data_IF_490761389712
#
_entry.id   IF_490761389712
#
_cell.length_a   1.000
_cell.length_b   1.000
_cell.length_c   1.000
_cell.angle_alpha   90.00
_cell.angle_beta   90.00
_cell.angle_gamma   90.00
#
_symmetry.space_group_name_H-M   'P 1'
#
loop_
_entity.id
_entity.type
_entity.pdbx_description
1 polymer ?
#
# COMPACT_ATOMS: atom_id res chain seq x y z
N UNK A 1 -42.76 -0.51 30.89
CA UNK A 1 -41.30 -0.04 31.61
C UNK A 1 -39.86 -1.40 32.16
N UNK A 2 -40.24 -1.54 32.57
CA UNK A 2 -39.54 -2.94 33.28
C UNK A 2 -38.38 -3.47 32.46
N UNK A 3 -39.15 -3.83 31.35
CA UNK A 3 -38.34 -4.52 30.11
C UNK A 3 -37.60 -3.84 29.41
N UNK A 4 -37.74 -2.62 29.28
CA UNK A 4 -37.31 -1.49 29.05
C UNK A 4 -35.67 -1.33 29.58
N UNK A 5 -36.28 -1.23 30.81
CA UNK A 5 -34.73 -1.09 31.91
C UNK A 5 -34.18 -2.20 31.80
N UNK A 6 -34.43 -3.64 31.68
CA UNK A 6 -33.83 -4.70 31.62
C UNK A 6 -32.80 -5.08 30.65
N UNK A 7 -33.40 -4.60 29.20
CA UNK A 7 -33.02 -4.48 28.10
C UNK A 7 -31.98 -3.76 28.08
N UNK A 8 -31.65 -2.55 28.54
CA UNK A 8 -31.01 -1.48 28.49
C UNK A 8 -29.37 -1.71 29.64
N UNK A 9 -30.01 -2.66 30.42
CA UNK A 9 -28.85 -2.93 31.51
C UNK A 9 -28.28 -4.40 30.87
N UNK A 10 -28.70 -5.30 30.07
CA UNK A 10 -27.92 -5.82 28.94
C UNK A 10 -27.27 -5.39 28.10
N UNK A 11 -27.59 -4.21 27.57
CA UNK A 11 -27.15 -3.55 26.45
C UNK A 11 -25.39 -3.02 26.88
N UNK A 12 -25.93 -2.46 28.18
CA UNK A 12 -24.49 -1.88 28.92
C UNK A 12 -23.14 -2.87 29.55
N UNK A 13 -23.82 -4.07 29.13
CA UNK A 13 -22.94 -5.39 29.76
C UNK A 13 -22.48 -6.06 28.55
N UNK A 14 -22.97 -6.09 27.40
CA UNK A 14 -22.71 -6.54 25.81
C UNK A 14 -21.87 -5.18 25.52
N UNK A 15 -21.93 -3.88 25.46
CA UNK A 15 -21.48 -2.82 24.91
C UNK A 15 -19.94 -2.70 25.66
N UNK A 16 -19.56 -2.52 26.62
CA UNK A 16 -18.59 -2.74 27.47
C UNK A 16 -17.50 -3.36 26.75
N UNK A 17 -17.43 -4.76 26.65
CA UNK A 17 -16.19 -5.27 26.22
C UNK A 17 -15.98 -5.07 24.62
N UNK A 18 -17.19 -4.62 23.86
CA UNK A 18 -17.02 -4.60 22.40
C UNK A 18 -16.16 -2.39 22.64
N UNK A 19 -16.54 -1.72 23.00
CA UNK A 19 -15.88 -0.51 23.27
C UNK A 19 -14.44 -0.80 24.07
N UNK A 20 -14.37 -1.85 24.96
CA UNK A 20 -12.95 -2.19 25.07
C UNK A 20 -11.57 -2.33 24.49
N UNK A 21 -12.58 -3.48 23.50
CA UNK A 21 -12.04 -4.06 22.52
C UNK A 21 -11.84 -2.86 21.05
N UNK A 22 -12.51 -2.40 21.24
CA UNK A 22 -12.12 -1.10 20.19
C UNK A 22 -11.48 0.06 20.14
N UNK A 23 -10.81 0.44 21.49
CA UNK A 23 -10.30 0.93 22.36
C UNK A 23 -8.70 0.85 22.74
N UNK A 24 -8.84 -0.69 22.71
CA UNK A 24 -7.16 -1.59 22.56
C UNK A 24 -6.85 -1.66 21.25
N UNK A 25 -8.04 -1.77 20.22
CA UNK A 25 -7.28 -1.73 18.79
C UNK A 25 -7.46 -0.28 18.02
N UNK A 26 -7.63 0.87 18.75
CA UNK A 26 -7.61 1.66 17.75
C UNK A 26 -6.82 2.76 16.58
N UNK A 27 -5.83 1.59 16.88
CA UNK A 27 -4.72 2.05 15.93
C UNK A 27 -5.00 1.07 14.42
N UNK A 28 -5.71 0.36 14.74
CA UNK A 28 -5.92 -0.98 14.25
C UNK A 28 -6.52 -0.06 12.62
N UNK A 29 -6.33 -0.88 11.11
CA UNK A 29 -6.48 -0.19 9.98
C UNK A 29 -8.35 -0.05 9.85
N UNK A 30 -8.65 -0.79 10.78
CA UNK A 30 -9.91 -1.45 10.48
C UNK A 30 -10.74 -0.18 10.94
N UNK A 31 -9.82 0.64 11.51
CA UNK A 31 -10.83 0.92 12.92
C UNK A 31 -10.29 2.47 12.66
N UNK A 32 -9.65 2.52 11.05
CA UNK A 32 -9.47 4.15 10.59
C UNK A 32 -10.61 5.53 10.70
N UNK A 33 -12.04 4.87 10.84
CA UNK A 33 -12.81 5.85 10.25
C UNK A 33 -13.06 6.40 11.47
N UNK A 34 -13.20 5.91 13.34
CA UNK A 34 -13.00 6.00 14.04
C UNK A 34 -11.85 6.74 14.75
N UNK A 35 -11.17 7.14 14.01
CA UNK A 35 -9.82 7.40 14.49
C UNK A 35 -10.16 8.99 14.79
N UNK A 36 -9.27 9.89 15.65
CA UNK A 36 -9.58 11.63 15.75
C UNK A 36 -10.83 11.58 16.57
N UNK A 37 -11.79 11.91 16.32
CA UNK A 37 -13.23 12.45 16.44
C UNK A 37 -14.12 10.71 17.31
N UNK A 38 -14.13 9.88 16.55
CA UNK A 38 -14.55 9.05 16.99
C UNK A 38 -13.98 7.93 18.31
N UNK A 39 -12.60 8.19 18.54
CA UNK A 39 -11.93 7.87 20.16
C UNK A 39 -12.31 8.92 20.93
N UNK A 40 -12.76 9.90 20.80
CA UNK A 40 -12.55 11.09 21.27
C UNK A 40 -14.26 10.65 22.16
N UNK A 41 -15.04 10.44 20.66
CA UNK A 41 -16.30 10.08 21.46
C UNK A 41 -16.53 8.57 22.19
N UNK A 42 -15.97 7.70 21.79
CA UNK A 42 -16.18 6.48 22.53
C UNK A 42 -15.61 6.68 23.73
N UNK A 43 -14.19 7.15 24.18
CA UNK A 43 -13.70 7.86 25.69
C UNK A 43 -14.70 8.69 26.38
N UNK A 44 -15.21 9.53 25.71
CA UNK A 44 -15.94 10.42 26.23
C UNK A 44 -17.86 9.61 27.17
N UNK A 45 -18.34 8.81 25.81
CA UNK A 45 -19.30 8.03 26.08
C UNK A 45 -18.88 7.13 27.49
N UNK A 46 -18.34 6.60 27.54
CA UNK A 46 -17.62 5.68 28.56
C UNK A 46 -17.50 6.17 29.38
N UNK A 47 -16.45 7.87 30.15
CA UNK A 47 -17.12 8.30 31.13
C UNK A 47 -17.90 8.96 31.29
N UNK A 48 -19.08 8.32 30.53
CA UNK A 48 -20.36 9.67 31.02
C UNK A 48 -21.42 8.04 31.31
N UNK A 49 -21.28 7.35 31.00
CA UNK A 49 -22.05 5.97 31.25
C UNK A 49 -21.02 5.76 32.85
N UNK A 50 -19.80 5.75 33.10
CA UNK A 50 -19.62 5.70 34.54
C UNK A 50 -20.06 6.55 35.29
N UNK A 51 -20.38 7.34 34.91
CA UNK A 51 -20.75 8.62 35.83
C UNK A 51 -22.10 9.00 36.15
N UNK A 52 -22.81 8.11 35.19
CA UNK A 52 -24.47 7.47 35.08
C UNK A 52 -24.68 6.19 36.14
N UNK A 53 -23.78 5.62 35.71
CA UNK A 53 -23.55 4.10 37.03
C UNK A 53 -23.59 4.62 38.38
N UNK A 54 -22.86 5.14 38.74
CA UNK A 54 -22.11 5.76 39.84
C UNK A 54 -23.53 6.87 40.50
N UNK A 55 -23.90 7.72 39.71
CA UNK A 55 -25.44 8.66 40.19
C UNK A 55 -26.40 7.42 40.32
N UNK A 56 -26.29 6.72 39.69
CA UNK A 56 -27.86 5.18 40.05
C UNK A 56 -27.50 4.39 41.06
N UNK A 57 -26.41 4.81 42.17
CA UNK A 57 -25.67 4.15 43.04
C UNK A 57 -25.63 2.78 42.62
N UNK A 58 -25.51 1.84 41.00
CA UNK A 58 -25.33 0.73 40.94
C UNK A 58 -24.00 0.60 41.61
N UNK A 59 -22.45 0.64 42.00
CA UNK A 59 -21.44 0.65 42.74
C UNK A 59 -21.40 -0.09 43.84
N UNK A 60 -22.99 -0.43 44.60
CA UNK A 60 -23.28 -0.44 45.88
C UNK A 60 -23.38 -2.08 45.72
N UNK A 61 -23.80 -3.04 44.38
CA UNK A 61 -23.60 -4.43 44.68
C UNK A 61 -22.11 -4.65 43.85
N UNK A 62 -21.93 -6.40 44.05
CA UNK A 62 -20.98 -6.67 43.61
C UNK A 62 -21.03 -6.55 42.18
N UNK A 63 -22.11 -6.99 41.11
CA UNK A 63 -22.20 -6.90 40.10
C UNK A 63 -21.80 -5.40 39.49
N UNK A 64 -22.78 -4.09 39.92
CA UNK A 64 -22.76 -2.81 39.74
C UNK A 64 -21.39 -2.41 40.11
N UNK A 65 -20.10 -2.95 40.56
CA UNK A 65 -19.22 -2.30 40.76
C UNK A 65 -18.53 -3.55 39.66
N UNK A 66 -18.35 -4.36 38.87
CA UNK A 66 -17.69 -5.34 38.08
C UNK A 66 -18.26 -3.80 36.91
N UNK A 67 -19.38 -3.70 36.68
CA UNK A 67 -20.43 -3.25 35.64
C UNK A 67 -19.38 -1.63 35.56
N UNK A 68 -18.93 -1.01 36.62
CA UNK A 68 -18.42 0.13 36.58
C UNK A 68 -16.88 0.03 35.98
N UNK A 69 -16.54 -1.02 36.59
CA UNK A 69 -15.05 -0.99 35.97
C UNK A 69 -14.82 -1.71 34.63
N UNK A 70 -15.63 -2.36 34.50
CA UNK A 70 -16.08 -2.77 32.64
C UNK A 70 -15.82 -1.63 31.90
N UNK A 71 -17.12 -0.61 32.41
CA UNK A 71 -16.83 0.93 31.51
C UNK A 71 -15.76 1.87 31.63
N UNK A 72 -14.81 1.29 32.83
CA UNK A 72 -13.30 2.06 32.90
C UNK A 72 -12.77 2.00 31.94
N UNK A 73 -12.84 0.39 31.45
CA UNK A 73 -11.79 -0.08 30.71
C UNK A 73 -11.25 0.64 29.34
N UNK A 74 -12.05 0.91 28.45
CA UNK A 74 -12.22 1.38 27.00
C UNK A 74 -11.50 2.88 27.64
N UNK A 75 -11.42 4.11 28.36
CA UNK A 75 -10.12 4.96 28.13
C UNK A 75 -9.34 4.20 28.76
N UNK A 76 -8.65 3.70 29.71
CA UNK A 76 -7.68 3.25 29.94
C UNK A 76 -6.97 2.46 28.95
N UNK A 77 -7.34 1.34 28.34
CA UNK A 77 -6.98 0.74 26.78
C UNK A 77 -6.92 1.62 26.14
N UNK A 78 -7.35 2.77 25.85
CA UNK A 78 -7.19 4.02 24.95
C UNK A 78 -6.25 4.37 25.11
N UNK A 79 -5.78 5.11 26.52
CA UNK A 79 -4.72 5.47 26.66
C UNK A 79 -3.41 4.76 26.70
N UNK A 80 -3.27 3.49 27.08
CA UNK A 80 -2.39 2.67 26.84
C UNK A 80 -2.22 1.82 25.63
N UNK A 81 -2.84 1.57 25.12
CA UNK A 81 -2.98 2.00 23.07
C UNK A 81 -2.78 3.23 22.45
N UNK A 82 -3.07 4.13 22.77
CA UNK A 82 -2.12 5.74 22.37
C UNK A 82 -0.95 5.67 23.29
N UNK A 83 -0.51 5.56 24.33
CA UNK A 83 0.98 5.45 24.34
C UNK A 83 1.86 4.57 24.10
N UNK A 84 1.68 3.58 23.91
CA UNK A 84 2.71 2.40 23.00
C UNK A 84 2.78 2.79 21.69
N UNK A 85 1.83 3.48 20.97
CA UNK A 85 1.62 4.42 19.90
C UNK A 85 2.97 5.36 19.56
N UNK A 86 2.99 6.17 20.73
CA UNK A 86 3.80 7.44 21.11
C UNK A 86 5.27 6.71 21.19
N UNK A 87 5.10 5.92 22.51
CA UNK A 87 6.77 5.27 22.42
C UNK A 87 7.53 4.73 21.01
N UNK A 88 6.72 3.87 20.70
CA UNK A 88 6.90 3.68 19.55
C UNK A 88 7.74 4.47 18.31
N UNK A 89 6.62 5.67 17.95
CA UNK A 89 6.61 6.93 17.34
C UNK A 89 8.13 7.18 17.99
N UNK A 90 8.66 7.59 18.97
CA UNK A 90 9.61 8.19 19.19
C UNK A 90 10.52 7.39 19.12
N UNK A 91 10.57 5.99 19.73
CA UNK A 91 11.90 4.88 19.18
C UNK A 91 12.67 5.45 18.24
N UNK A 92 11.75 5.11 16.87
CA UNK A 92 11.67 5.41 15.55
C UNK A 92 12.12 6.33 15.14
N UNK A 93 11.63 7.63 15.75
CA UNK A 93 12.05 8.86 14.95
C UNK A 93 13.12 9.34 15.98
N UNK A 94 13.97 8.32 16.91
CA UNK A 94 15.25 8.64 17.69
C UNK A 94 16.24 8.01 17.38
N UNK A 95 15.65 6.59 16.09
CA UNK A 95 16.92 6.02 15.57
C UNK A 95 18.06 6.47 15.04
N UNK A 96 19.12 6.28 15.43
CA UNK A 96 20.33 6.91 14.90
C UNK A 96 20.55 6.90 13.06
N UNK A 97 21.49 8.15 12.51
CA UNK A 97 21.09 8.24 11.39
C UNK A 97 21.87 7.25 10.60
N UNK A 98 22.42 6.47 10.98
CA UNK A 98 23.27 4.70 10.36
C UNK A 98 21.95 3.99 9.97
N UNK A 99 21.44 3.90 11.45
CA UNK A 99 19.68 3.18 11.61
C UNK A 99 18.52 3.18 10.34
N UNK A 100 18.52 4.30 10.47
CA UNK A 100 17.17 5.28 9.83
C UNK A 100 17.76 5.40 8.68
N UNK A 101 19.44 5.98 8.09
CA UNK A 101 19.60 5.62 6.28
C UNK A 101 19.54 4.04 6.13
N UNK A 102 20.13 3.46 6.67
CA UNK A 102 19.75 1.55 6.19
C UNK A 102 18.61 1.14 6.03
N UNK A 103 17.98 1.22 7.35
CA UNK A 103 16.90 0.54 6.84
C UNK A 103 15.85 1.42 6.26
N UNK A 104 15.75 2.74 6.28
CA UNK A 104 14.99 3.45 5.60
C UNK A 104 15.38 3.65 3.85
N UNK A 105 16.29 3.28 3.53
CA UNK A 105 16.28 2.97 2.08
C UNK A 105 15.20 1.77 1.77
N UNK A 106 14.82 1.31 2.69
CA UNK A 106 13.40 -0.10 1.87
C UNK A 106 12.27 0.63 2.10
N UNK A 107 11.51 1.80 2.49
CA UNK A 107 10.48 1.96 3.24
C UNK A 107 9.60 3.27 2.00
N UNK A 108 8.78 2.96 1.65
CA UNK A 108 7.69 4.15 1.02
C UNK A 108 6.24 3.95 2.00
N UNK A 109 6.14 5.01 1.94
CA UNK A 109 4.99 5.75 3.18
C UNK A 109 3.80 6.53 2.32
N UNK A 110 2.79 5.85 2.36
CA UNK A 110 1.66 7.07 2.15
C UNK A 110 1.66 7.75 3.35
N UNK A 111 0.70 9.51 3.42
CA UNK A 111 1.07 9.70 4.35
C UNK A 111 -0.53 10.96 4.15
N UNK A 112 -0.58 11.87 5.26
CA UNK A 112 -1.81 12.60 5.69
C UNK A 112 -1.04 13.83 6.80
N UNK A 113 0.15 14.13 6.72
CA UNK A 113 0.65 15.10 7.53
C UNK A 113 1.46 15.60 6.65
N UNK A 114 1.92 16.83 5.73
CA UNK A 114 3.11 17.11 5.55
C UNK A 114 4.09 16.98 6.50
N UNK A 115 4.36 17.60 8.05
CA UNK A 115 5.39 18.25 8.67
C UNK A 115 5.37 16.59 9.18
N UNK A 116 4.94 15.54 9.18
CA UNK A 116 5.17 14.14 9.33
C UNK A 116 6.10 13.79 8.53
N UNK A 117 6.03 13.30 7.20
CA UNK A 117 6.66 12.71 6.08
C UNK A 117 7.58 14.14 6.07
N UNK A 118 7.15 15.27 5.71
CA UNK A 118 8.69 15.68 5.78
C UNK A 118 9.50 15.60 7.19
N UNK A 119 9.79 15.44 8.20
CA UNK A 119 10.51 14.71 8.97
C UNK A 119 10.98 13.52 8.87
N UNK A 120 10.26 12.61 8.70
CA UNK A 120 10.55 11.20 7.85
C UNK A 120 11.49 11.21 6.98
N UNK A 121 11.12 12.47 5.81
CA UNK A 121 11.76 12.11 4.58
C UNK A 121 13.47 12.85 4.95
N UNK A 122 13.29 13.73 5.69
CA UNK A 122 14.78 14.39 6.32
C UNK A 122 15.59 13.61 6.81
N UNK A 123 15.14 12.83 7.89
CA UNK A 123 15.58 11.63 8.54
C UNK A 123 16.59 10.72 7.69
N UNK A 124 15.70 10.10 6.93
CA UNK A 124 16.15 9.25 5.49
C UNK A 124 15.61 7.68 6.06
N UNK A 125 14.64 8.36 7.30
CA UNK A 125 13.79 6.80 7.58
C UNK A 125 12.50 6.20 6.11
N UNK A 126 12.62 6.97 5.43
CA UNK A 126 11.64 6.48 4.20
C UNK A 126 12.52 6.43 2.88
N UNK A 127 11.70 5.81 1.82
CA UNK A 127 13.23 6.15 0.54
C UNK A 127 11.82 6.71 -0.70
N UNK A 128 10.46 6.27 -0.03
CA UNK A 128 9.84 6.61 -1.57
C UNK A 128 8.33 7.07 -0.28
N UNK A 129 7.49 8.37 -0.97
CA UNK A 129 6.37 8.48 -0.58
C UNK A 129 5.26 7.95 -1.68
N UNK A 130 3.82 7.49 -1.15
CA UNK A 130 2.79 6.97 -1.68
C UNK A 130 1.51 7.75 -1.64
N UNK A 131 1.33 8.51 -2.82
CA UNK A 131 0.68 9.97 -2.53
C UNK A 131 -1.06 8.64 -3.89
N UNK A 132 -2.40 9.46 -3.18
CA UNK A 132 -3.85 8.79 -3.42
C UNK A 132 -4.84 10.32 -3.33
N UNK A 133 -5.78 10.04 -3.44
CA UNK A 133 -6.89 10.68 -3.92
C UNK A 133 -7.00 12.08 -2.12
N UNK A 134 -6.68 11.00 -1.03
CA UNK A 134 -6.94 11.89 0.10
C UNK A 134 -5.51 13.02 0.04
N UNK A 135 -4.28 12.80 -0.57
CA UNK A 135 -3.37 14.08 -0.74
C UNK A 135 -3.99 15.56 -1.50
N UNK A 136 -4.77 15.13 -2.62
CA UNK A 136 -5.47 16.16 -3.60
C UNK A 136 -6.82 16.44 -3.14
N UNK A 137 -7.23 15.55 -2.46
CA UNK A 137 -9.07 16.16 -1.72
C UNK A 137 -8.48 17.48 -0.96
N UNK A 138 -9.39 18.62 -1.09
CA UNK A 138 -10.02 19.77 -0.87
C UNK A 138 -8.40 20.72 -1.39
N UNK A 139 -7.59 20.51 -2.40
CA UNK A 139 -6.82 21.02 -3.17
C UNK A 139 -6.21 20.73 -4.27
N UNK A 140 -5.49 21.85 -5.19
CA UNK A 140 -5.39 21.48 -6.29
C UNK A 140 -4.14 20.52 -7.40
N UNK A 141 -4.35 20.53 -7.98
CA UNK A 141 -2.91 19.58 -8.46
C UNK A 141 -1.17 20.49 -8.62
N UNK A 142 -1.30 21.41 -8.29
CA UNK A 142 -0.63 22.64 -8.09
C UNK A 142 0.05 22.57 -6.31
N UNK A 143 -0.93 22.50 -5.73
CA UNK A 143 -0.50 21.94 -4.46
C UNK A 143 0.16 20.75 -4.16
N UNK A 144 -0.42 19.84 -4.44
CA UNK A 144 0.04 18.45 -4.72
C UNK A 144 1.51 18.37 -5.63
N UNK A 145 1.52 19.41 -6.65
CA UNK A 145 3.25 19.20 -6.80
C UNK A 145 3.96 20.01 -5.84
N UNK A 146 3.59 21.00 -5.44
CA UNK A 146 4.40 21.97 -4.53
C UNK A 146 4.96 21.27 -3.39
N UNK A 147 3.77 20.19 -2.50
CA UNK A 147 4.32 19.42 -1.46
C UNK A 147 5.15 18.35 -1.83
N UNK A 148 5.07 17.64 -2.76
CA UNK A 148 6.15 16.94 -3.71
C UNK A 148 7.41 17.61 -3.88
N UNK A 149 7.36 18.86 -4.40
CA UNK A 149 8.58 19.87 -4.43
C UNK A 149 9.36 19.93 -3.16
N UNK A 150 8.92 20.46 -2.44
CA UNK A 150 9.56 20.52 -0.91
C UNK A 150 10.07 19.83 -0.46
N UNK A 151 9.23 18.35 -0.77
CA UNK A 151 9.71 16.76 -0.11
C UNK A 151 11.28 16.34 -0.47
N UNK A 152 11.13 16.42 -1.82
CA UNK A 152 12.54 16.79 -2.49
C UNK A 152 13.64 17.63 -2.60
N UNK A 153 13.07 18.93 -2.30
CA UNK A 153 14.11 19.75 -1.89
C UNK A 153 14.96 19.41 -0.37
N UNK A 154 13.89 19.05 0.72
CA UNK A 154 14.12 18.29 2.24
C UNK A 154 15.49 17.27 1.64
N UNK A 155 15.18 16.72 1.35
CA UNK A 155 15.74 15.09 0.47
C UNK A 155 17.07 15.93 0.40
N UNK A 156 17.26 16.48 -0.54
CA UNK A 156 18.54 17.34 -1.04
C UNK A 156 19.58 18.24 -0.25
N UNK A 157 18.62 18.64 0.85
CA UNK A 157 19.22 19.82 1.93
C UNK A 157 19.80 18.64 2.76
N UNK A 158 18.93 17.19 2.83
CA UNK A 158 19.32 16.28 3.68
C UNK A 158 20.64 15.65 3.17
N UNK A 159 21.46 15.59 2.07
CA UNK A 159 22.34 14.81 1.24
C UNK A 159 21.93 13.47 0.98
N UNK A 160 20.46 13.29 0.87
CA UNK A 160 20.20 11.87 1.17
C UNK A 160 19.38 11.72 -0.81
N UNK A 161 19.24 10.58 -0.91
CA UNK A 161 18.70 10.31 -2.43
C UNK A 161 17.43 11.12 -2.93
N UNK A 162 17.07 11.23 -3.74
CA UNK A 162 15.61 11.53 -4.30
C UNK A 162 14.56 10.75 -3.48
N UNK A 163 13.46 11.50 -3.07
CA UNK A 163 12.30 10.30 -3.10
C UNK A 163 11.72 9.66 -4.37
N UNK A 164 11.34 8.47 -4.56
CA UNK A 164 10.46 7.98 -4.97
C UNK A 164 9.08 8.20 -4.70
N UNK A 165 8.23 8.61 -5.53
CA UNK A 165 7.45 9.57 -5.17
C UNK A 165 6.32 8.70 -6.24
N UNK A 166 5.25 7.67 -6.00
CA UNK A 166 4.71 6.42 -6.19
C UNK A 166 3.03 7.06 -6.25
N UNK A 167 2.08 6.57 -7.29
CA UNK A 167 0.82 6.46 -7.24
C UNK A 167 -0.04 5.69 -7.73
N UNK A 168 -1.21 5.17 -7.92
CA UNK A 168 -1.56 4.30 -8.39
C UNK A 168 -2.70 5.07 -9.31
N UNK A 169 -2.41 4.61 -10.66
CA UNK A 169 -2.88 5.13 -11.61
C UNK A 169 -3.05 4.14 -12.48
N UNK A 170 -4.21 3.24 -12.41
CA UNK A 170 -4.26 2.04 -13.50
C UNK A 170 -5.05 2.45 -14.35
N UNK A 171 -6.14 3.39 -14.27
CA UNK A 171 -7.17 3.77 -15.39
C UNK A 171 -8.12 2.61 -14.94
N UNK A 172 -9.74 2.96 -15.54
CA UNK A 172 -10.71 2.71 -15.08
C UNK A 172 -11.08 3.17 -13.41
N UNK A 173 -11.59 2.15 -12.85
CA UNK A 173 -11.76 1.93 -11.30
C UNK A 173 -10.92 2.65 -10.40
N UNK A 174 -9.52 2.17 -10.69
CA UNK A 174 -8.32 2.23 -10.08
C UNK A 174 -7.70 4.01 -10.84
N UNK A 175 -7.93 5.31 -10.22
CA UNK A 175 -6.97 6.41 -10.78
C UNK A 175 -7.40 7.27 -9.35
N UNK A 176 -6.34 6.80 -8.12
CA UNK A 176 -6.24 7.78 -7.55
C UNK A 176 -6.29 9.57 -7.34
N UNK A 177 -5.75 9.86 -8.29
CA UNK A 177 -5.67 11.07 -8.77
C UNK A 177 -6.63 11.44 -9.75
N UNK A 178 -7.54 10.70 -10.22
CA UNK A 178 -8.48 11.55 -11.55
C UNK A 178 -9.70 11.85 -10.28
N UNK A 179 -11.05 12.64 -10.59
CA UNK A 179 -10.57 13.70 -12.11
C UNK A 179 -9.60 14.98 -11.83
N UNK A 180 -8.73 15.64 -11.09
CA UNK A 180 -7.79 16.20 -11.04
C UNK A 180 -6.62 15.78 -11.92
N UNK A 181 -6.66 14.74 -12.11
CA UNK A 181 -5.72 13.82 -13.26
C UNK A 181 -7.14 13.60 -14.59
N UNK A 182 -6.28 13.28 -15.68
CA UNK A 182 -7.56 12.37 -16.28
C UNK A 182 -7.53 11.11 -16.17
N UNK A 183 -9.37 10.84 -16.32
CA UNK A 183 -9.71 9.29 -16.00
C UNK A 183 -9.51 9.20 -17.66
N UNK A 184 -8.46 7.84 -17.44
CA UNK A 184 -8.77 7.04 -18.96
C UNK A 184 -9.07 6.02 -18.30
N UNK A 185 -9.64 5.20 -19.78
CA UNK A 185 -10.14 4.09 -19.60
C UNK A 185 -9.47 3.04 -19.03
N UNK A 186 -10.19 1.66 -18.46
CA UNK A 186 -9.74 0.94 -17.86
C UNK A 186 -9.40 -0.02 -19.15
N UNK A 187 -7.48 -0.28 -19.35
CA UNK A 187 -6.56 -1.39 -20.33
C UNK A 187 -7.50 -2.31 -20.54
N UNK A 188 -8.74 -3.27 -19.86
CA UNK A 188 -9.11 -4.01 -20.73
C UNK A 188 -9.90 -3.82 -21.42
N UNK A 189 -10.49 -2.64 -22.07
CA UNK A 189 -11.18 -1.81 -23.19
C UNK A 189 -10.72 -1.88 -24.34
N UNK A 190 -9.16 -2.47 -24.31
CA UNK A 190 -8.49 -2.44 -25.74
C UNK A 190 -8.22 -4.05 -25.56
N UNK A 191 -8.54 -4.78 -25.32
CA UNK A 191 -7.88 -6.22 -25.23
C UNK A 191 -9.13 -6.81 -26.70
N UNK A 192 -9.87 -6.35 -27.23
CA UNK A 192 -11.01 -7.00 -28.24
C UNK A 192 -10.27 -6.01 -29.16
N UNK A 193 -9.89 -4.93 -29.44
CA UNK A 193 -9.41 -4.34 -30.48
C UNK A 193 -8.12 -5.17 -31.75
N UNK A 194 -8.03 -4.42 -32.71
CA UNK A 194 -6.98 -5.37 -33.29
C UNK A 194 -5.34 -5.14 -32.57
N UNK A 195 -4.40 -6.12 -32.79
CA UNK A 195 -3.07 -5.88 -32.35
C UNK A 195 -2.32 -4.82 -32.31
N UNK A 196 -2.22 -4.00 -33.39
CA UNK A 196 -2.03 -2.84 -33.67
C UNK A 196 -2.32 -1.62 -33.12
N UNK A 197 -4.09 -1.67 -32.82
CA UNK A 197 -4.74 -0.76 -32.47
C UNK A 197 -4.65 -0.99 -31.14
N UNK A 198 -4.12 -2.16 -30.42
CA UNK A 198 -4.17 -2.57 -28.94
C UNK A 198 -2.60 -1.47 -28.60
N UNK A 199 -1.39 -2.12 -29.27
CA UNK A 199 -0.54 -0.91 -28.94
C UNK A 199 -0.53 0.09 -28.92
N UNK A 200 -0.90 0.50 -29.74
CA UNK A 200 -0.83 2.37 -30.16
C UNK A 200 -1.96 2.55 -29.05
N UNK A 201 -3.00 2.48 -28.75
CA UNK A 201 -3.83 2.72 -27.57
C UNK A 201 -3.58 2.38 -26.25
N UNK A 202 -2.67 1.89 -25.88
CA UNK A 202 -2.00 0.96 -24.50
C UNK A 202 -0.90 2.51 -24.49
N UNK A 203 0.32 2.65 -25.99
CA UNK A 203 0.91 3.36 -25.51
C UNK A 203 0.82 4.97 -24.99
N UNK A 204 -0.60 5.27 -26.27
CA UNK A 204 -0.95 6.42 -25.55
C UNK A 204 -1.96 6.77 -24.17
N UNK A 205 -2.27 5.39 -23.64
CA UNK A 205 -2.70 5.44 -22.79
C UNK A 205 -1.76 5.73 -20.99
N UNK A 206 -0.70 4.91 -21.30
CA UNK A 206 0.41 5.17 -20.69
C UNK A 206 1.42 6.44 -20.77
N UNK A 207 1.01 7.28 -21.73
CA UNK A 207 1.98 8.22 -22.09
C UNK A 207 0.92 9.61 -21.25
N UNK A 208 -0.68 9.21 -21.80
CA UNK A 208 -1.18 10.04 -20.66
C UNK A 208 -1.20 10.53 -19.08
N UNK A 209 -1.05 9.30 -18.80
CA UNK A 209 -0.47 8.50 -17.20
C UNK A 209 0.70 9.31 -17.25
N UNK A 210 1.57 9.11 -17.52
CA UNK A 210 3.22 9.43 -17.79
C UNK A 210 3.69 11.45 -17.52
N UNK A 211 2.62 11.64 -18.71
CA UNK A 211 2.84 12.99 -18.83
C UNK A 211 2.66 13.70 -17.56
N UNK A 212 1.09 13.50 -16.84
CA UNK A 212 0.40 14.02 -15.76
C UNK A 212 0.87 13.48 -14.42
N UNK A 213 1.42 12.50 -14.30
CA UNK A 213 1.84 12.07 -12.55
C UNK A 213 3.18 12.58 -13.01
N UNK A 214 4.16 13.07 -14.15
CA UNK A 214 5.55 13.66 -14.14
C UNK A 214 5.34 15.07 -13.71
N UNK A 215 4.68 15.74 -14.29
CA UNK A 215 3.65 17.04 -13.77
C UNK A 215 3.57 16.99 -12.52
N UNK A 216 2.69 16.09 -11.72
CA UNK A 216 2.83 16.47 -10.81
C UNK A 216 4.14 16.16 -9.47
N UNK A 217 5.18 15.43 -10.36
CA UNK A 217 6.37 15.21 -9.68
C UNK A 217 6.02 14.19 -9.51
N UNK A 218 5.22 12.96 -9.26
CA UNK A 218 4.83 11.48 -9.32
C UNK A 218 6.08 11.08 -10.40
N UNK A 219 6.73 9.96 -10.05
CA UNK A 219 7.96 9.30 -10.80
C UNK A 219 7.80 8.14 -10.64
N UNK A 220 7.41 7.22 -10.13
CA UNK A 220 6.77 5.77 -10.05
C UNK A 220 4.87 5.65 -10.54
N UNK A 221 4.74 5.16 -10.87
CA UNK A 221 3.27 4.76 -11.22
C UNK A 221 3.14 2.77 -10.93
N UNK A 222 2.26 2.91 -10.03
CA UNK A 222 1.85 1.52 -9.61
C UNK A 222 0.95 0.53 -10.52
N UNK A 223 1.36 0.61 -11.85
CA UNK A 223 0.61 -0.12 -12.59
C UNK A 223 1.16 -0.13 -14.22
N UNK A 224 0.96 -1.37 -14.56
CA UNK A 224 0.00 -1.77 -14.63
C UNK A 224 -0.06 -2.81 -13.83
N UNK A 225 -1.71 -3.37 -14.02
CA UNK A 225 -1.95 -4.98 -13.81
C UNK A 225 -1.78 -6.05 -14.99
N UNK A 226 -0.78 -6.97 -14.31
CA UNK A 226 -0.53 -8.15 -15.40
C UNK A 226 -1.51 -10.10 -14.85
N UNK A 227 -2.01 -9.23 -13.77
CA UNK A 227 -3.09 -10.29 -13.11
C UNK A 227 -3.86 -10.56 -14.63
N UNK A 228 -4.21 -12.12 -14.93
CA UNK A 228 -4.98 -12.42 -15.61
C UNK A 228 -6.53 -12.49 -15.32
N UNK A 229 -7.33 -12.27 -16.58
CA UNK A 229 -8.68 -11.43 -16.07
C UNK A 229 -9.90 -13.22 -15.61
N UNK A 230 -10.17 -13.47 -14.18
CA UNK A 230 -10.77 -14.38 -14.21
C UNK A 230 -11.94 -14.98 -14.45
N UNK A 231 -11.93 -16.13 -15.00
CA UNK A 231 -12.92 -17.04 -16.05
C UNK A 231 -14.74 -16.47 -15.18
N UNK A 232 -14.80 -16.46 -13.86
CA UNK A 232 -15.80 -15.93 -13.11
C UNK A 232 -15.41 -14.66 -12.69
N UNK A 233 -16.79 -13.91 -13.55
CA UNK A 233 -16.91 -12.43 -12.83
C UNK A 233 -17.37 -12.00 -11.58
N UNK A 234 -17.62 -12.72 -10.53
CA UNK A 234 -17.63 -12.65 -9.27
C UNK A 234 -17.49 -13.71 -8.22
N UNK A 235 -16.08 -13.12 -7.73
CA UNK A 235 -16.16 -13.52 -5.85
C UNK A 235 -16.91 -12.59 -5.14
N UNK A 236 -17.61 -13.06 -4.29
CA UNK A 236 -18.53 -12.59 -3.46
C UNK A 236 -17.90 -12.17 -2.24
N UNK A 237 -16.34 -12.31 -1.99
CA UNK A 237 -15.49 -12.04 -0.83
C UNK A 237 -14.63 -11.64 -1.78
N UNK A 238 -14.77 -11.25 -2.82
CA UNK A 238 -13.57 -9.84 -3.02
C UNK A 238 -14.13 -8.52 -3.57
N UNK A 239 -14.43 -7.47 -2.51
CA UNK A 239 -14.84 -5.91 -2.07
C UNK A 239 -13.54 -4.70 -2.81
N UNK A 240 -12.16 -5.21 -2.53
CA UNK A 240 -11.19 -4.30 -2.43
C UNK A 240 -10.67 -4.30 -4.18
N UNK A 241 -10.06 -5.57 -4.04
CA UNK A 241 -9.06 -5.99 -5.06
C UNK A 241 -10.07 -5.98 -6.02
N UNK A 242 -10.54 -6.47 -6.29
CA UNK A 242 -11.69 -6.41 -7.86
C UNK A 242 -11.29 -6.60 -8.93
N UNK A 243 -10.41 -7.84 -8.87
CA UNK A 243 -9.03 -7.96 -10.15
C UNK A 243 -9.94 -8.31 -11.19
N UNK A 244 -11.24 -8.85 -11.19
CA UNK A 244 -12.42 -9.09 -12.84
C UNK A 244 -12.64 -7.43 -13.10
N UNK A 245 -12.37 -6.56 -12.79
CA UNK A 245 -12.64 -5.06 -13.38
C UNK A 245 -11.22 -4.06 -13.75
N UNK A 246 -10.45 -5.05 -13.53
CA UNK A 246 -8.60 -4.79 -13.11
C UNK A 246 -7.95 -4.96 -14.59
N UNK A 247 -7.96 -6.31 -14.40
CA UNK A 247 -7.07 -7.09 -15.32
C UNK A 247 -7.55 -7.24 -16.81
N UNK A 248 -6.88 -7.21 -17.75
CA UNK A 248 -6.98 -6.80 -18.78
C UNK A 248 -7.38 -7.57 -19.87
N UNK A 249 -6.73 -9.07 -19.44
CA UNK A 249 -7.27 -10.27 -20.46
C UNK A 249 -7.59 -11.55 -20.20
N UNK A 250 -8.14 -12.52 -20.53
CA UNK A 250 -7.74 -13.99 -19.71
C UNK A 250 -6.73 -14.51 -20.56
N UNK A 251 -6.35 -13.92 -21.83
CA UNK A 251 -5.17 -14.12 -22.86
C UNK A 251 -3.71 -13.72 -21.82
N UNK A 252 -2.85 -14.56 -21.95
CA UNK A 252 -1.40 -13.90 -21.89
C UNK A 252 -0.79 -13.46 -22.64
N UNK A 253 -0.92 -13.63 -23.67
CA UNK A 253 -0.66 -12.90 -25.21
C UNK A 253 -0.76 -11.61 -25.09
N UNK A 254 -2.46 -11.26 -24.92
CA UNK A 254 -2.99 -10.21 -24.61
C UNK A 254 -2.82 -9.04 -23.86
N UNK A 255 -2.45 -9.80 -22.65
CA UNK A 255 -1.59 -8.84 -21.08
C UNK A 255 -0.51 -8.74 -21.88
N UNK A 256 0.12 -9.08 -21.98
CA UNK A 256 1.75 -9.28 -22.26
C UNK A 256 1.54 -7.89 -23.36
N UNK A 257 1.09 -7.87 -24.79
CA UNK A 257 0.98 -6.50 -25.36
C UNK A 257 0.73 -5.40 -24.89
N UNK A 258 -0.46 -5.43 -24.70
CA UNK A 258 -1.02 -4.07 -24.10
C UNK A 258 -0.14 -3.90 -22.59
N UNK A 259 0.27 -4.76 -22.12
CA UNK A 259 1.10 -3.77 -20.86
C UNK A 259 2.50 -3.20 -21.24
N UNK A 260 2.85 -3.93 -22.29
CA UNK A 260 4.60 -3.31 -22.75
C UNK A 260 4.32 -2.68 -23.64
N UNK A 261 3.50 -2.17 -24.08
CA UNK A 261 3.38 -1.00 -24.61
C UNK A 261 2.68 0.27 -23.81
N UNK A 262 1.24 -0.20 -23.01
CA UNK A 262 1.39 1.18 -21.72
C UNK A 262 2.18 1.41 -21.03
N UNK A 263 3.46 0.41 -20.44
CA UNK A 263 4.93 0.48 -19.66
C UNK A 263 5.84 1.61 -20.71
N UNK A 264 6.00 1.38 -21.72
CA UNK A 264 6.60 2.10 -22.80
C UNK A 264 6.41 3.66 -22.60
N UNK A 265 4.80 3.71 -22.82
CA UNK A 265 4.29 5.31 -22.94
C UNK A 265 4.70 6.14 -21.54
N UNK A 266 4.55 5.00 -20.33
CA UNK A 266 4.96 5.70 -18.91
C UNK A 266 6.35 5.91 -18.86
N UNK A 267 7.19 5.24 -19.60
CA UNK A 267 8.62 5.10 -19.41
C UNK A 267 9.51 6.50 -20.36
N UNK A 268 8.67 6.04 -21.23
CA UNK A 268 9.25 7.66 -22.58
C UNK A 268 8.56 8.65 -21.73
N UNK A 269 7.57 9.10 -20.43
CA UNK A 269 7.36 10.63 -20.04
C UNK A 269 8.05 10.52 -18.85
N UNK A 270 8.72 9.71 -18.10
CA UNK A 270 10.05 10.02 -17.27
C UNK A 270 9.23 9.23 -16.16
N UNK A 271 7.87 8.14 -16.21
CA UNK A 271 7.64 7.64 -14.61
C UNK A 271 8.24 6.38 -15.18
N UNK A 272 8.63 5.45 -14.32
CA UNK A 272 8.75 4.15 -14.24
C UNK A 272 7.26 3.36 -13.95
N UNK A 273 7.54 2.19 -14.16
CA UNK A 273 5.77 1.44 -14.40
C UNK A 273 6.02 -0.04 -12.86
N UNK A 274 5.27 -0.32 -12.28
CA UNK A 274 5.27 -1.43 -11.23
C UNK A 274 4.33 -2.51 -11.63
N UNK A 275 4.92 -3.78 -12.65
CA UNK A 275 3.97 -4.89 -12.72
C UNK A 275 3.18 -5.75 -11.41
N UNK A 276 2.20 -5.73 -11.62
CA UNK A 276 1.14 -6.31 -9.90
C UNK A 276 0.08 -7.42 -10.62
N UNK A 277 -0.28 -8.04 -9.79
CA UNK A 277 0.15 -8.30 -8.48
C UNK A 277 1.00 -10.08 -8.53
N UNK A 278 2.29 -9.58 -8.72
CA UNK A 278 2.95 -11.68 -8.72
C UNK A 278 2.79 -12.22 -7.06
N UNK A 279 2.10 -13.77 -7.22
CA UNK A 279 2.01 -14.51 -8.07
C UNK A 279 0.93 -14.89 -9.41
N UNK A 280 0.00 -13.63 -9.66
CA UNK A 280 -0.89 -13.71 -9.90
C UNK A 280 -2.35 -13.79 -8.79
N UNK A 281 -3.02 -12.83 -8.69
CA UNK A 281 -4.22 -13.02 -8.03
C UNK A 281 -5.34 -13.29 -8.93
N UNK A 282 -5.24 -13.37 -10.15
CA UNK A 282 -6.74 -13.71 -10.34
C UNK A 282 -7.21 -14.81 -10.44
N UNK A 283 -6.98 -15.82 -10.03
CA UNK A 283 -7.26 -17.15 -9.90
C UNK A 283 -7.54 -17.25 -8.12
N UNK A 284 -7.58 -16.77 -7.07
CA UNK A 284 -7.75 -16.42 -5.74
C UNK A 284 -9.02 -16.46 -5.66
N UNK A 285 -9.65 -16.85 -4.36
CA UNK A 285 -10.64 -16.92 -4.19
C UNK A 285 -11.30 -15.95 -3.04
N UNK A 286 -10.34 -15.06 -2.18
CA UNK A 286 -10.47 -14.71 -1.59
C UNK A 286 -9.68 -12.67 -1.22
N UNK A 287 -10.07 -11.55 -0.78
CA UNK A 287 -9.39 -10.23 -0.77
C UNK A 287 -8.34 -10.35 0.00
N UNK A 288 -7.54 -10.34 -0.41
CA UNK A 288 -5.90 -10.01 0.64
C UNK A 288 -6.06 -8.89 0.91
N UNK A 289 -6.92 -8.20 0.75
CA UNK A 289 -7.28 -6.77 2.40
C UNK A 289 -7.85 -7.35 3.48
N UNK A 290 -8.74 -8.21 3.22
CA UNK A 290 -9.39 -8.70 4.74
C UNK A 290 -8.68 -10.59 5.06
N UNK A 291 -8.56 -10.82 4.23
CA UNK A 291 -8.05 -12.16 4.54
C UNK A 291 -6.59 -12.80 3.79
N UNK A 292 -6.10 -14.06 4.34
CA UNK A 292 -4.96 -14.63 3.50
C UNK A 292 -5.66 -15.02 2.60
N UNK A 293 -4.80 -15.26 1.43
CA UNK A 293 -5.21 -16.04 0.02
C UNK A 293 -4.17 -17.18 -0.23
N UNK A 294 -4.95 -18.03 -0.69
CA UNK A 294 -4.02 -19.65 -1.30
C UNK A 294 -4.41 -19.52 -2.77
N UNK A 295 -3.02 -19.68 -3.24
CA UNK A 295 -2.77 -20.10 -4.70
C UNK A 295 -2.08 -21.50 -4.75
N UNK A 296 -3.07 -22.52 -5.27
CA UNK A 296 -2.96 -24.16 -5.15
C UNK A 296 -2.78 -24.44 -6.81
N UNK A 297 -2.70 -23.56 -7.84
CA UNK A 297 -2.20 -23.55 -8.56
C UNK A 297 -0.81 -24.18 -9.27
N UNK A 298 -0.93 -25.26 -9.68
CA UNK A 298 0.58 -25.94 -10.02
C UNK A 298 1.34 -25.16 -10.46
N UNK A 299 2.79 -24.57 -10.08
CA UNK A 299 4.07 -23.86 -10.61
C UNK A 299 3.98 -24.45 -12.02
N UNK A 300 4.12 -25.06 -12.58
CA UNK A 300 4.19 -25.55 -14.45
C UNK A 300 2.83 -24.70 -14.89
N UNK A 301 1.74 -24.70 -14.59
CA UNK A 301 0.91 -23.79 -15.23
C UNK A 301 0.49 -22.63 -14.71
N UNK A 302 1.71 -22.14 -13.91
CA UNK A 302 1.25 -20.66 -13.21
C UNK A 302 2.82 -19.91 -14.23
N UNK A 303 3.90 -20.90 -14.68
CA UNK A 303 4.89 -20.70 -15.89
C UNK A 303 4.13 -20.92 -17.37
N UNK A 304 3.39 -21.50 -17.46
CA UNK A 304 2.61 -21.44 -18.98
C UNK A 304 1.68 -20.37 -19.45
N UNK A 305 0.70 -19.81 -18.02
CA UNK A 305 0.00 -18.96 -18.28
C UNK A 305 0.70 -17.51 -17.22
N UNK A 306 -0.01 -17.67 -15.94
CA UNK A 306 -0.29 -16.12 -15.14
C UNK A 306 1.36 -15.45 -15.23
N UNK A 307 2.38 -16.17 -14.88
CA UNK A 307 3.62 -15.57 -14.98
C UNK A 307 4.22 -15.05 -16.53
N UNK A 308 3.70 -15.71 -17.32
CA UNK A 308 4.10 -15.25 -18.70
C UNK A 308 4.36 -13.40 -18.42
N UNK A 309 3.19 -12.75 -18.39
CA UNK A 309 3.17 -11.61 -18.74
C UNK A 309 4.30 -10.71 -17.78
N UNK A 310 4.39 -11.20 -16.81
CA UNK A 310 5.64 -10.70 -15.73
C UNK A 310 6.62 -10.89 -16.59
N UNK A 311 7.09 -12.43 -17.12
CA UNK A 311 8.60 -12.47 -17.44
C UNK A 311 8.44 -11.80 -18.97
N UNK A 312 8.11 -11.66 -19.30
CA UNK A 312 7.86 -11.39 -21.17
C UNK A 312 8.21 -10.04 -20.35
N UNK A 313 7.17 -8.80 -19.88
CA UNK A 313 7.15 -7.44 -19.37
C UNK A 313 8.71 -6.80 -18.49
N UNK A 314 8.95 -7.72 -18.03
CA UNK A 314 10.41 -7.68 -17.09
C UNK A 314 11.19 -8.07 -18.46
N UNK A 315 11.16 -8.82 -19.05
CA UNK A 315 12.55 -9.13 -20.28
C UNK A 315 13.04 -7.37 -20.83
N UNK A 316 12.26 -6.50 -21.24
CA UNK A 316 12.57 -5.88 -22.00
C UNK A 316 12.39 -4.55 -20.92
N UNK A 317 11.83 -4.39 -20.03
CA UNK A 317 11.74 -3.19 -19.57
C UNK A 317 12.88 -2.78 -18.47
N UNK A 318 12.14 -1.85 -17.24
CA UNK A 318 13.25 -1.74 -16.19
C UNK A 318 11.88 -1.49 -15.25
N UNK A 319 10.45 -1.86 -15.33
CA UNK A 319 9.51 -1.85 -14.67
C UNK A 319 9.65 -2.67 -13.23
N UNK A 320 9.63 -2.11 -12.31
CA UNK A 320 9.56 -2.48 -10.82
C UNK A 320 8.41 -3.97 -11.13
N UNK A 321 8.52 -4.89 -9.86
CA UNK A 321 7.65 -5.86 -9.52
C UNK A 321 7.11 -5.57 -8.14
N UNK A 322 5.74 -5.83 -8.27
CA UNK A 322 4.85 -5.68 -6.75
C UNK A 322 4.62 -7.22 -6.46
N UNK A 323 5.15 -7.58 -5.35
CA UNK A 323 4.60 -8.96 -4.81
C UNK A 323 3.53 -8.91 -3.93
N UNK A 324 2.33 -9.30 -3.93
CA UNK A 324 1.16 -9.42 -3.64
C UNK A 324 1.40 -10.35 -2.07
N UNK A 325 0.29 -10.15 -1.76
CA UNK A 325 -0.21 -11.24 -0.11
C UNK A 325 -0.53 -12.28 -0.08
N UNK A 326 -0.05 -13.50 -1.17
CA UNK A 326 -0.75 -14.67 -1.57
C UNK A 326 0.22 -15.75 -0.97
N UNK A 327 -0.55 -16.80 -0.45
CA UNK A 327 0.36 -17.90 -0.31
C UNK A 327 0.27 -19.06 -1.54
N UNK A 328 1.37 -18.84 -2.19
CA UNK A 328 1.69 -20.08 -3.16
C UNK A 328 1.85 -21.21 -2.46
N UNK A 329 0.91 -22.00 -2.28
CA UNK A 329 1.15 -23.52 -1.49
C UNK A 329 2.12 -24.23 -2.31
N UNK A 330 2.08 -24.50 -3.26
CA UNK A 330 2.90 -25.53 -3.86
C UNK A 330 4.64 -24.91 -3.64
N UNK A 331 4.94 -23.63 -3.16
CA UNK A 331 6.33 -23.60 -2.96
C UNK A 331 6.42 -23.10 -1.27
N UNK A 332 5.64 -22.24 -1.37
CA UNK A 332 5.71 -21.93 0.31
C UNK A 332 4.31 -22.06 0.85
N UNK A 333 4.08 -22.78 1.52
CA UNK A 333 2.85 -23.20 2.41
C UNK A 333 2.59 -21.81 3.73
N UNK A 334 4.15 -21.88 4.18
CA UNK A 334 3.68 -21.32 5.21
C UNK A 334 3.57 -19.92 5.54
N UNK A 335 3.96 -18.82 4.08
CA UNK A 335 4.27 -17.70 3.79
C UNK A 335 3.72 -17.06 2.28
N UNK A 336 3.08 -15.87 2.33
CA UNK A 336 2.57 -14.83 1.41
C UNK A 336 4.13 -15.01 0.69
N UNK A 337 3.87 -15.02 -0.35
CA UNK A 337 4.65 -14.75 -1.68
C UNK A 337 5.68 -13.39 -0.97
N UNK A 338 4.89 -12.41 -0.78
CA UNK A 338 5.58 -11.01 -0.39
C UNK A 338 6.59 -11.07 0.73
N UNK A 339 6.22 -12.11 1.64
CA UNK A 339 7.73 -12.64 2.41
C UNK A 339 8.26 -14.27 2.24
N UNK A 340 8.33 -14.54 1.09
CA UNK A 340 8.65 -16.03 1.25
C UNK A 340 9.94 -15.69 0.43
N UNK A 341 10.88 -16.01 0.72
CA UNK A 341 12.38 -16.58 0.43
C UNK A 341 12.74 -17.00 -1.03
N UNK A 342 11.72 -18.70 -0.58
CA UNK A 342 11.39 -19.40 -1.94
C UNK A 342 11.28 -18.63 -3.48
N UNK A 343 10.13 -17.96 -3.24
CA UNK A 343 9.31 -17.07 -3.89
C UNK A 343 10.12 -15.85 -4.53
N UNK A 344 10.35 -14.68 -3.31
CA UNK A 344 11.35 -13.60 -4.34
C UNK A 344 12.42 -13.62 -4.22
N UNK A 345 13.74 -14.85 -3.64
CA UNK A 345 15.22 -15.00 -3.81
C UNK A 345 14.88 -16.57 -5.17
N UNK A 346 13.85 -17.27 -4.86
CA UNK A 346 14.39 -18.52 -5.48
C UNK A 346 13.40 -18.24 -6.71
N UNK A 347 12.12 -17.86 -7.79
CA UNK A 347 11.86 -17.70 -8.40
C UNK A 347 12.44 -16.73 -9.11
N UNK A 348 11.95 -15.38 -8.31
CA UNK A 348 12.03 -13.86 -9.34
C UNK A 348 13.77 -13.54 -9.03
N UNK A 349 14.50 -13.88 -8.39
CA UNK A 349 16.00 -13.56 -8.26
C UNK A 349 16.75 -14.31 -9.39
N UNK A 350 16.49 -16.01 -8.88
CA UNK A 350 17.25 -17.05 -9.16
C UNK A 350 17.06 -17.62 -10.43
N UNK A 351 15.55 -18.27 -10.63
CA UNK A 351 14.78 -18.54 -11.48
C UNK A 351 14.80 -17.78 -12.74
N UNK A 352 14.42 -16.56 -12.60
CA UNK A 352 13.78 -15.42 -13.53
C UNK A 352 15.03 -14.52 -13.93
N UNK A 353 16.34 -14.29 -12.77
CA UNK A 353 17.08 -13.68 -12.94
C UNK A 353 16.88 -12.36 -12.89
N UNK A 354 15.50 -11.76 -12.38
CA UNK A 354 14.94 -10.29 -12.57
C UNK A 354 16.35 -9.63 -11.37
N UNK A 355 16.77 -8.90 -12.36
CA UNK A 355 17.62 -7.82 -10.77
C UNK A 355 17.51 -6.53 -10.89
N UNK A 356 15.84 -5.80 -11.57
CA UNK A 356 14.97 -4.67 -11.14
C UNK A 356 14.53 -4.74 -9.63
N UNK A 357 13.88 -3.47 -9.41
CA UNK A 357 13.23 -3.48 -7.94
C UNK A 357 11.99 -3.92 -7.48
N UNK A 358 12.03 -4.96 -6.72
CA UNK A 358 11.05 -5.93 -5.64
C UNK A 358 10.34 -5.04 -4.92
N UNK A 359 9.01 -4.88 -4.63
CA UNK A 359 8.32 -4.41 -3.88
C UNK A 359 7.22 -5.24 -3.24
N UNK A 360 6.74 -5.08 -2.25
CA UNK A 360 5.40 -5.65 -1.49
C UNK A 360 4.25 -5.30 -2.13
N UNK A 361 3.25 -5.71 -2.17
CA UNK A 361 1.77 -5.17 -1.78
C UNK A 361 1.68 -3.77 -0.56
N UNK A 362 1.06 -3.51 0.03
CA UNK A 362 0.63 -2.77 0.97
C UNK A 362 0.90 -3.80 2.54
N UNK A 363 1.52 -3.54 3.15
CA UNK A 363 1.79 -4.68 4.65
C UNK A 363 1.05 -3.81 5.72
N UNK A 364 -0.13 -2.79 5.47
CA UNK A 364 -0.98 -2.87 6.31
C UNK A 364 -2.64 -3.58 5.89
N UNK A 365 -2.59 -4.52 4.55
CA UNK A 365 -3.20 -5.85 4.72
C UNK A 365 -3.79 -6.49 5.36
N UNK A 366 -5.08 -6.85 5.89
CA UNK A 366 -5.69 -7.92 6.29
C UNK A 366 -4.51 -8.90 6.65
N UNK A 367 -4.16 -9.78 5.39
CA UNK A 367 -3.43 -11.03 5.10
C UNK A 367 -2.13 -10.72 5.54
N UNK A 368 -1.24 -9.62 6.01
CA UNK A 368 -0.22 -9.43 6.78
C UNK A 368 -0.12 -8.61 7.66
N UNK A 369 -1.12 -7.64 7.99
CA UNK A 369 -1.14 -6.71 9.41
C UNK A 369 -2.04 -7.78 10.53
N UNK A 370 -2.62 -8.44 10.43
CA UNK A 370 -3.02 -9.59 11.51
C UNK A 370 -2.47 -10.82 11.37
N UNK A 371 -1.68 -11.31 10.55
CA UNK A 371 -0.76 -12.14 10.84
C UNK A 371 0.66 -12.02 11.07
N UNK A 372 1.18 -11.59 11.80
CA UNK A 372 2.84 -10.93 12.35
C UNK A 372 3.20 -10.41 11.45
N UNK A 373 2.89 -8.98 11.33
CA UNK A 373 3.78 -7.88 10.99
C UNK A 373 5.11 -8.03 10.92
N UNK A 374 5.54 -8.04 12.33
CA UNK A 374 6.79 -8.48 12.15
C UNK A 374 8.12 -9.31 11.52
N UNK A 375 7.01 -10.30 11.93
CA UNK A 375 7.65 -11.73 11.05
C UNK A 375 7.88 -11.71 9.92
N UNK A 376 6.52 -11.04 8.91
CA UNK A 376 6.68 -10.46 7.24
C UNK A 376 7.46 -9.29 6.73
N UNK A 377 8.19 -8.30 7.84
CA UNK A 377 8.79 -7.21 7.51
C UNK A 377 10.42 -7.94 7.72
N UNK A 378 10.72 -8.33 8.62
CA UNK A 378 12.05 -9.16 8.92
C UNK A 378 12.07 -10.05 7.50
N UNK A 379 11.29 -11.07 7.46
CA UNK A 379 11.16 -12.02 6.53
C UNK A 379 11.51 -11.28 4.51
N UNK A 380 10.50 -10.77 4.93
CA UNK A 380 10.60 -9.66 3.02
C UNK A 380 11.60 -8.90 3.15
N UNK A 381 12.31 -8.62 3.82
CA UNK A 381 14.12 -8.08 3.39
C UNK A 381 14.75 -9.52 3.37
N UNK A 382 14.82 -10.22 4.27
CA UNK A 382 15.82 -11.26 3.91
C UNK A 382 15.68 -11.63 2.89
N UNK A 383 14.27 -12.33 2.22
CA UNK A 383 13.71 -12.97 1.25
C UNK A 383 14.08 -11.88 -0.31
N UNK A 384 14.65 -10.89 -0.14
CA UNK A 384 15.38 -9.97 -1.23
C UNK A 384 14.44 -9.26 -1.68
N UNK A 385 13.46 -8.66 -1.02
CA UNK A 385 12.48 -7.18 -1.62
C UNK A 385 13.32 -5.89 -1.32
N UNK A 386 12.67 -5.11 -1.91
CA UNK A 386 13.61 -3.64 -2.11
C UNK A 386 12.81 -2.97 -1.36
N UNK A 387 11.35 -3.09 -1.59
CA UNK A 387 10.36 -1.36 -0.91
C UNK A 387 9.26 -2.66 0.16
N UNK A 388 9.40 -2.67 1.44
CA UNK A 388 8.10 -2.35 1.48
C UNK A 388 7.23 -1.36 2.40
N UNK A 389 6.29 -1.40 1.61
CA UNK A 389 4.96 -0.31 1.21
C UNK A 389 4.15 -0.89 1.99
N UNK A 390 3.87 0.51 2.93
CA UNK A 390 2.97 1.07 3.61
C UNK A 390 2.09 2.12 3.53
N UNK A 391 0.96 2.11 2.57
CA UNK A 391 0.18 2.56 1.70
C UNK A 391 -0.99 3.53 2.47
N UNK A 392 -2.08 2.56 3.10
CA UNK A 392 -3.21 3.37 2.94
C UNK A 392 -3.35 3.91 4.72
N UNK A 393 -2.49 3.45 5.32
CA UNK A 393 -2.84 4.25 6.42
C UNK A 393 -0.94 4.35 7.08
N UNK A 394 -0.96 5.50 6.42
CA UNK A 394 0.25 5.86 7.00
C UNK A 394 1.34 6.04 8.43
N UNK A 395 0.06 6.05 9.39
CA UNK A 395 0.50 5.84 10.54
C UNK A 395 1.10 4.75 10.91
N UNK A 396 0.71 3.39 10.35
CA UNK A 396 1.25 1.89 10.65
C UNK A 396 2.96 2.09 10.57
N UNK A 397 3.14 3.22 9.82
CA UNK A 397 4.92 2.97 9.29
C UNK A 397 5.60 2.83 10.84
N UNK A 398 5.25 3.51 11.49
CA UNK A 398 5.85 3.28 12.88
C UNK A 398 5.50 1.94 13.68
N UNK A 399 5.07 1.19 13.05
CA UNK A 399 4.66 -0.62 13.72
C UNK A 399 5.84 -0.94 12.59
N UNK A 400 5.66 -0.94 11.72
CA UNK A 400 6.52 -1.50 10.71
C UNK A 400 8.09 -1.53 10.53
N UNK A 401 7.88 -0.07 10.85
CA UNK A 401 9.38 0.19 10.97
C UNK A 401 10.47 -0.29 12.39
N UNK A 402 9.68 0.10 13.45
CA UNK A 402 10.51 -0.95 14.36
C UNK A 402 10.67 -1.63 14.60
N UNK A 403 9.27 -2.65 13.81
CA UNK A 403 9.70 -4.82 13.49
C UNK A 403 11.03 -4.47 13.12
N UNK A 404 11.26 -3.55 11.71
CA UNK A 404 12.60 -3.67 10.90
C UNK A 404 13.72 -3.51 12.30
N UNK A 405 13.36 -2.48 13.03
CA UNK A 405 14.32 -1.72 13.60
C UNK A 405 14.56 -2.59 14.41
N UNK A 406 13.76 -3.47 15.57
CA UNK A 406 14.33 -4.33 16.30
C UNK A 406 14.76 -5.49 15.89
N UNK A 407 14.48 -6.22 14.24
CA UNK A 407 15.49 -6.84 13.50
C UNK A 407 16.40 -6.64 13.49
N UNK A 408 16.95 -5.51 12.62
CA UNK A 408 18.30 -4.82 12.96
C UNK A 408 19.17 -5.41 14.15
N UNK A 409 18.36 -4.54 15.04
CA UNK A 409 19.58 -4.67 16.48
C UNK A 409 19.29 -5.76 16.84
N UNK A 410 18.52 -6.73 17.02
CA UNK A 410 18.87 -8.66 17.16
C UNK A 410 19.65 -9.42 15.96
N UNK A 411 19.90 -8.62 15.28
CA UNK A 411 21.11 -9.00 14.11
C UNK A 411 20.55 -10.36 13.10
N UNK A 412 18.65 -9.68 13.21
CA UNK A 412 17.77 -10.63 12.09
C UNK A 412 17.82 -10.36 10.40
N UNK A 413 18.54 -9.30 10.55
CA UNK A 413 18.42 -8.95 9.00
C UNK A 413 19.86 -9.67 8.49
N UNK A 414 19.35 -9.91 7.13
CA UNK A 414 20.53 -10.64 6.54
C UNK A 414 21.43 -9.11 5.83
N UNK A 415 22.54 -8.64 6.18
CA UNK A 415 23.44 -7.99 5.66
C UNK A 415 23.57 -7.65 4.25
N UNK A 416 23.89 -8.63 3.60
CA UNK A 416 23.88 -9.04 1.75
C UNK A 416 22.79 -8.79 1.33
N UNK A 417 21.66 -9.19 2.09
CA UNK A 417 20.23 -8.58 1.35
C UNK A 417 20.32 -7.21 1.15
N UNK A 418 20.27 -6.49 2.25
CA UNK A 418 20.21 -5.35 2.75
C UNK A 418 21.20 -4.46 1.56
N UNK A 419 22.43 -4.89 1.38
CA UNK A 419 23.38 -4.51 0.47
C UNK A 419 23.00 -4.52 -1.33
N UNK A 420 22.60 -5.98 -1.47
CA UNK A 420 22.18 -6.35 -2.31
C UNK A 420 20.72 -5.31 -2.94
N UNK A 421 20.17 -5.12 -2.26
CA UNK A 421 18.86 -3.90 -2.36
C UNK A 421 18.86 -2.74 -2.94
N UNK A 422 20.12 -2.13 -1.67
CA UNK A 422 20.73 -1.12 -1.79
C UNK A 422 21.00 -0.40 -2.96
N UNK A 423 21.45 -1.51 -3.98
CA UNK A 423 22.72 -1.47 -5.27
C UNK A 423 21.25 -1.54 -6.02
N UNK A 424 20.38 -2.59 -5.63
CA UNK A 424 19.26 -2.27 -6.91
C UNK A 424 18.39 -0.60 -6.71
N UNK A 425 18.27 -0.44 -5.32
CA UNK A 425 17.31 0.86 -5.52
C UNK A 425 18.51 2.20 -6.18
N UNK A 426 19.80 1.99 -5.53
CA UNK A 426 20.50 3.07 -6.35
C UNK A 426 20.73 3.40 -7.86
N UNK A 427 20.39 2.07 -9.03
CA UNK A 427 20.55 1.88 -9.99
C UNK A 427 19.24 2.66 -10.49
N UNK A 428 17.89 2.92 -9.68
CA UNK A 428 16.90 3.61 -9.67
C UNK A 428 15.88 2.81 -10.70
N UNK A 429 14.91 3.56 -10.38
CA UNK A 429 13.49 3.42 -11.42
C UNK A 429 14.09 4.62 -12.68
N UNK A 430 13.44 3.87 -13.91
CA UNK A 430 13.85 4.97 -15.25
C UNK A 430 13.71 6.41 -14.87
N UNK A 431 14.43 7.16 -14.60
CA UNK A 431 14.28 8.64 -14.42
C UNK A 431 15.08 9.86 -14.73
N UNK A 432 16.57 8.90 -15.27
CA UNK A 432 17.57 9.55 -15.55
C UNK A 432 18.03 10.25 -17.32
N UNK A 433 16.84 9.71 -18.24
CA UNK A 433 17.18 10.54 -19.19
C UNK A 433 16.08 11.68 -19.51
N UNK A 434 14.78 11.93 -18.86
CA UNK A 434 13.54 12.43 -19.59
C UNK A 434 14.25 13.92 -18.83
N UNK A 435 14.78 14.28 -17.96
CA UNK A 435 14.57 15.47 -17.22
C UNK A 435 15.82 16.10 -17.91
N UNK A 436 16.98 15.26 -18.61
CA UNK A 436 17.76 15.96 -19.46
C UNK A 436 17.48 16.68 -20.62
N UNK A 437 16.89 16.30 -21.30
CA UNK A 437 16.40 16.51 -22.44
C UNK A 437 14.83 17.24 -23.03
N UNK A 438 14.06 17.45 -22.22
CA UNK A 438 13.21 17.95 -22.43
C UNK A 438 12.61 19.06 -21.29
N UNK A 439 13.07 20.76 -21.43
CA UNK A 439 11.95 21.44 -21.30
C UNK A 439 10.98 21.60 -21.06
N UNK A 440 9.61 20.84 -20.63
CA UNK A 440 8.29 20.73 -20.32
C UNK A 440 7.93 22.28 -20.21
N UNK A 441 7.23 22.70 -21.29
CA UNK A 441 6.66 24.11 -21.16
C UNK A 441 4.81 23.31 -20.97
N UNK A 442 4.19 23.73 -19.48
CA UNK A 442 3.24 23.55 -19.38
C UNK A 442 2.47 24.02 -20.30
N UNK A 443 1.82 23.52 -20.98
CA UNK A 443 0.53 24.16 -22.09
C UNK A 443 -1.11 24.36 -21.38
N UNK A 444 -0.98 25.71 -20.88
CA UNK A 444 -1.91 26.26 -20.52
C UNK A 444 -3.16 25.98 -21.20
N UNK A 445 -4.11 24.92 -20.39
CA UNK A 445 -5.55 25.17 -21.43
C UNK A 445 -6.43 26.00 -21.96
N UNK A 446 -6.87 26.14 -22.97
CA UNK A 446 -7.99 27.22 -23.58
C UNK A 446 -8.01 26.37 -24.75
N UNK A 447 -8.78 25.61 -25.33
CA UNK A 447 -9.64 25.32 -25.87
C UNK A 447 -10.86 24.13 -25.66
N UNK A 448 -12.03 24.16 -25.78
CA UNK A 448 -13.25 23.23 -25.15
C UNK A 448 -12.79 21.51 -26.42
N UNK A 449 -12.90 20.44 -25.87
CA UNK A 449 -13.34 19.19 -26.49
C UNK A 449 -14.72 19.24 -27.30
N UNK A 450 -14.96 19.63 -28.55
CA UNK A 450 -16.17 19.23 -29.24
C UNK A 450 -16.59 17.61 -29.31
N UNK A 451 -17.74 17.30 -28.66
CA UNK A 451 -18.50 16.22 -29.39
C UNK A 451 -17.86 14.99 -30.41
N UNK A 452 -17.99 14.17 -29.72
CA UNK A 452 -18.15 12.37 -30.40
C UNK A 452 -18.61 11.65 -29.79
N UNK A 453 -19.97 11.32 -30.55
CA UNK A 453 -21.34 10.16 -29.95
C UNK A 453 -20.37 8.72 -30.13
#
# INVERSE_FOLDING_TARGET
>A
MQFLRRLGHILLWLAAPALAFAALNKNDPYLLVLRGAGNIALVAASLLIVAVLLRWGRWRTIAGKLLVMLWCLPPVLMSAAHLKFELRRHDVLSASAAEARQLGAHFMVGYSSFPEVARLARQGLIRGVYVTRHNIRGGTVEALRSEIAALQDIRRAAGLPPLVVAADQEGGIVGHLAPPLTKVPALATLAGLAPDDQQAKAEEFGRIHGRELAGVGVNLNLAPVLDLKPPARRNRLDFHTLIGQRAIATDPAVVSTIASAYVRGLEESGVGATLKHFPGIGRVRTDTHHFSAELDTPVEELEASDWLPFRDVLSHSRSALMVGHVTLTAVDPDRAASHSKSVVQGIIRDKWNYQGVVMTDDLVMGAIYQNDVCKAVVEAINAGVDLLLVAYDGAQFYRVFACALDGARRGKLDAAMLHASETRLARGFPIAQARAAGGVRVVEKNQPFANWR
#
